data_IF_955801725016
#
_entry.id   IF_955801725016
#
_cell.length_a   1.000
_cell.length_b   1.000
_cell.length_c   1.000
_cell.angle_alpha   90.00
_cell.angle_beta   90.00
_cell.angle_gamma   90.00
#
_symmetry.space_group_name_H-M   'P 1'
#
loop_
_entity.id
_entity.type
_entity.pdbx_description
1 polymer ?
#
# COMPACT_ATOMS: atom_id res chain seq x y z
N UNK A 1 -16.02 21.68 -41.11
CA UNK A 1 -15.13 20.82 -40.20
C UNK A 1 -14.67 21.38 -38.85
N UNK A 2 -15.26 21.24 -37.73
CA UNK A 2 -15.34 21.72 -36.60
C UNK A 2 -14.51 21.10 -35.98
N UNK A 3 -12.82 22.17 -35.71
CA UNK A 3 -11.41 21.54 -35.38
C UNK A 3 -12.08 21.52 -33.63
N UNK A 4 -13.13 20.57 -33.01
CA UNK A 4 -13.05 20.71 -31.56
C UNK A 4 -11.94 20.34 -30.45
N UNK A 5 -10.66 21.13 -30.56
CA UNK A 5 -9.98 20.74 -30.25
C UNK A 5 -10.12 21.44 -28.50
N UNK A 6 -11.17 20.98 -27.55
CA UNK A 6 -11.58 21.56 -26.47
C UNK A 6 -10.17 21.05 -25.17
N UNK A 7 -9.21 22.27 -24.85
CA UNK A 7 -7.76 21.77 -23.98
C UNK A 7 -8.77 21.05 -22.53
N UNK A 8 -8.08 19.59 -22.95
CA UNK A 8 -8.55 18.89 -21.58
C UNK A 8 -8.20 19.73 -20.46
N UNK A 9 -9.73 19.67 -19.81
CA UNK A 9 -9.87 20.53 -18.62
C UNK A 9 -9.08 19.81 -17.69
N UNK A 10 -7.91 20.58 -17.02
CA UNK A 10 -7.18 20.77 -15.41
C UNK A 10 -7.51 19.08 -14.78
N UNK A 11 -7.16 18.09 -15.48
CA UNK A 11 -6.30 17.11 -14.33
C UNK A 11 -4.80 17.94 -13.91
N UNK A 12 -4.81 18.36 -12.56
CA UNK A 12 -4.28 18.67 -12.06
C UNK A 12 -2.80 17.50 -11.73
N UNK A 13 -2.12 17.67 -12.78
CA UNK A 13 -0.85 16.31 -12.69
C UNK A 13 -0.51 16.70 -11.13
N UNK A 14 -0.47 15.91 -10.08
CA UNK A 14 0.11 15.54 -9.09
C UNK A 14 1.23 15.18 -8.73
N UNK A 15 2.79 15.88 -9.13
CA UNK A 15 4.00 14.81 -8.78
C UNK A 15 4.22 14.99 -7.16
N UNK A 16 4.48 13.44 -7.37
CA UNK A 16 4.79 12.88 -5.53
C UNK A 16 6.00 12.50 -5.83
N UNK A 17 6.59 12.35 -4.57
CA UNK A 17 8.74 11.76 -4.72
C UNK A 17 8.42 10.54 -4.89
N UNK A 18 9.36 9.96 -4.96
CA UNK A 18 9.09 8.51 -4.47
C UNK A 18 8.87 8.38 -2.55
N UNK A 19 9.61 9.34 -1.98
CA UNK A 19 8.97 9.24 -0.88
C UNK A 19 7.85 9.27 -0.25
N UNK A 20 7.18 10.52 -0.52
CA UNK A 20 5.66 10.91 -0.64
C UNK A 20 5.09 9.45 -0.97
N UNK A 21 5.23 8.62 -2.21
CA UNK A 21 4.57 7.89 -2.41
C UNK A 21 5.17 6.64 -0.98
N UNK A 22 6.05 5.99 -1.03
CA UNK A 22 6.06 5.21 -0.28
C UNK A 22 5.74 5.29 1.13
N UNK A 23 5.65 6.48 1.70
CA UNK A 23 5.19 6.83 3.03
C UNK A 23 3.40 6.57 3.35
N UNK A 24 2.67 7.13 2.08
CA UNK A 24 1.14 6.79 1.83
C UNK A 24 1.27 5.31 1.59
N UNK A 25 2.25 4.92 1.19
CA UNK A 25 2.00 3.29 1.20
C UNK A 25 2.12 2.18 2.03
N UNK A 26 2.88 2.70 3.03
CA UNK A 26 3.18 2.03 4.53
C UNK A 26 2.44 2.66 5.27
N UNK A 27 1.21 3.39 5.42
CA UNK A 27 0.30 4.33 6.37
C UNK A 27 -0.75 2.99 5.67
N UNK A 28 -0.81 3.26 4.20
CA UNK A 28 -2.66 2.05 3.73
C UNK A 28 -2.38 0.22 4.13
N UNK A 29 -0.91 0.24 4.45
CA UNK A 29 -0.35 -1.51 4.81
C UNK A 29 -0.96 -1.90 5.97
N UNK A 30 -0.54 -0.47 7.03
CA UNK A 30 -0.45 -0.54 8.40
C UNK A 30 -2.43 -0.36 8.74
N UNK A 31 -3.10 0.11 8.55
CA UNK A 31 -4.36 0.28 8.35
C UNK A 31 -4.90 -0.67 7.94
N UNK A 32 -4.33 -1.78 6.75
CA UNK A 32 -5.18 -3.11 6.47
C UNK A 32 -4.65 -3.71 7.39
N UNK A 33 -3.48 -4.02 8.20
CA UNK A 33 -3.04 -5.05 8.91
C UNK A 33 -3.63 -4.75 10.24
N UNK A 34 -4.08 -2.90 11.30
CA UNK A 34 -4.86 -2.94 11.92
C UNK A 34 -6.54 -3.57 12.24
N UNK A 35 -6.86 -3.25 10.81
CA UNK A 35 -8.39 -3.62 10.03
C UNK A 35 -8.67 -4.97 10.17
N UNK A 36 -7.44 -6.18 9.76
CA UNK A 36 -7.42 -7.70 9.93
C UNK A 36 -7.17 -7.71 11.50
N UNK A 37 -6.36 -7.11 12.24
CA UNK A 37 -6.53 -7.46 13.80
C UNK A 37 -7.41 -7.31 14.21
N UNK A 38 -8.09 -5.80 14.33
CA UNK A 38 -9.55 -5.79 14.99
C UNK A 38 -10.73 -6.92 14.87
N UNK A 39 -10.51 -6.87 12.78
CA UNK A 39 -11.16 -8.41 12.53
C UNK A 39 -11.57 -9.41 13.38
N UNK A 40 -9.88 -9.55 13.95
CA UNK A 40 -9.92 -11.41 13.99
C UNK A 40 -10.86 -11.61 16.42
N UNK A 41 -10.08 -10.22 16.38
CA UNK A 41 -10.73 -9.81 18.10
C UNK A 41 -12.29 -9.89 18.06
N UNK A 42 -13.25 -8.90 17.11
CA UNK A 42 -14.81 -9.12 17.18
C UNK A 42 -15.13 -10.24 16.90
N UNK A 43 -14.79 -11.46 16.29
CA UNK A 43 -15.28 -12.61 16.19
C UNK A 43 -15.63 -13.42 17.11
N UNK A 44 -16.86 -13.47 17.45
CA UNK A 44 -16.97 -14.91 18.52
C UNK A 44 -16.89 -16.08 17.95
N UNK A 45 -16.59 -17.16 18.63
CA UNK A 45 -15.54 -18.30 18.56
C UNK A 45 -17.16 -19.25 17.92
N UNK A 46 -17.90 -18.80 17.71
CA UNK A 46 -19.27 -19.60 17.11
C UNK A 46 -18.90 -20.59 15.58
N UNK A 47 -18.93 -21.73 15.75
CA UNK A 47 -18.16 -23.00 15.52
C UNK A 47 -19.04 -22.71 13.43
N UNK A 48 -19.06 -22.08 13.02
CA UNK A 48 -19.62 -22.22 11.71
C UNK A 48 -18.92 -21.75 10.34
N UNK A 49 -19.21 -23.10 9.48
CA UNK A 49 -17.80 -23.17 8.42
C UNK A 49 -17.44 -21.61 7.48
N UNK A 50 -18.40 -20.59 7.53
CA UNK A 50 -18.10 -19.41 6.71
C UNK A 50 -16.77 -18.53 7.64
N UNK A 51 -17.19 -18.89 9.18
CA UNK A 51 -16.49 -17.92 10.06
C UNK A 51 -14.87 -18.18 9.76
N UNK A 52 -14.66 -19.99 9.46
CA UNK A 52 -13.33 -20.65 9.33
C UNK A 52 -12.67 -19.57 7.96
N UNK A 53 -13.86 -19.78 7.18
CA UNK A 53 -13.27 -19.13 5.22
C UNK A 53 -12.88 -17.68 5.82
N UNK A 54 -13.84 -16.60 6.65
CA UNK A 54 -13.31 -15.38 6.70
C UNK A 54 -12.22 -15.31 7.61
N UNK A 55 -11.86 -15.82 8.91
CA UNK A 55 -10.04 -16.43 9.01
C UNK A 55 -9.12 -16.77 8.38
N UNK A 56 -9.49 -17.40 7.33
CA UNK A 56 -7.93 -17.76 6.34
C UNK A 56 -8.23 -16.57 5.42
N UNK A 57 -9.17 -15.82 4.78
CA UNK A 57 -8.82 -14.70 3.98
C UNK A 57 -7.93 -13.83 4.94
N UNK A 58 -8.73 -13.40 6.13
CA UNK A 58 -8.17 -12.42 6.59
C UNK A 58 -6.73 -12.85 6.71
N UNK A 59 -6.18 -13.58 7.23
CA UNK A 59 -5.19 -14.13 6.86
C UNK A 59 -4.54 -13.97 5.94
N UNK A 60 -4.85 -13.83 4.78
CA UNK A 60 -4.03 -13.88 3.56
C UNK A 60 -3.72 -12.56 3.27
N UNK A 61 -4.87 -11.70 3.56
CA UNK A 61 -4.65 -9.87 3.30
C UNK A 61 -3.24 -9.58 4.47
N UNK A 62 -3.88 -10.22 5.61
CA UNK A 62 -1.91 -10.01 6.84
C UNK A 62 -1.22 -9.90 6.48
N UNK A 63 -1.09 -10.99 5.50
CA UNK A 63 0.35 -12.04 4.95
C UNK A 63 1.04 -10.52 4.06
N UNK A 64 -0.46 -10.52 2.91
CA UNK A 64 0.20 -9.40 1.64
C UNK A 64 0.35 -8.21 2.34
N UNK A 65 -0.61 -7.63 3.84
CA UNK A 65 0.06 -6.12 4.10
C UNK A 65 1.55 -6.38 4.76
N UNK A 66 1.85 -7.57 5.37
CA UNK A 66 3.28 -8.00 5.69
C UNK A 66 4.23 -7.85 5.07
N UNK A 67 4.01 -8.36 4.06
CA UNK A 67 5.35 -8.63 2.85
C UNK A 67 4.90 -7.14 2.24
N UNK A 68 3.72 -6.35 1.81
CA UNK A 68 4.26 -4.94 1.29
C UNK A 68 5.02 -4.35 2.05
N UNK A 69 4.98 -4.74 3.49
CA UNK A 69 5.36 -3.35 4.38
C UNK A 69 7.28 -3.87 4.16
N UNK A 70 7.71 -5.01 3.93
CA UNK A 70 9.12 -5.57 3.76
C UNK A 70 9.44 -5.05 2.64
N UNK A 71 8.64 -4.89 1.40
CA UNK A 71 8.95 -4.24 0.03
C UNK A 71 9.27 -2.77 0.21
N UNK A 72 8.17 -2.36 0.80
CA UNK A 72 8.73 -0.26 0.79
C UNK A 72 9.44 -0.58 1.81
N UNK A 73 10.03 -0.83 2.76
CA UNK A 73 11.44 -1.23 3.71
C UNK A 73 12.49 -1.07 2.49
N UNK A 74 12.30 -1.80 2.14
CA UNK A 74 13.08 -2.85 0.69
C UNK A 74 13.88 -1.59 -0.19
N UNK A 75 12.58 -1.07 -0.76
CA UNK A 75 12.70 0.38 -1.45
C UNK A 75 13.31 1.26 -1.33
N UNK A 76 13.42 1.98 0.22
CA UNK A 76 13.69 2.83 1.00
C UNK A 76 15.37 2.54 1.20
N UNK A 77 15.78 1.57 2.23
CA UNK A 77 17.11 1.11 2.02
C UNK A 77 17.63 1.61 0.56
N UNK A 78 17.33 0.70 -0.87
CA UNK A 78 18.36 0.57 -1.74
C UNK A 78 18.12 2.56 -2.21
N UNK A 79 16.98 3.01 -1.80
CA UNK A 79 16.83 4.32 -2.66
C UNK A 79 18.07 4.85 -1.54
N UNK A 80 18.06 4.89 -0.09
CA UNK A 80 19.34 5.65 0.65
C UNK A 80 20.43 5.35 0.09
N UNK A 81 20.97 3.80 -0.25
CA UNK A 81 21.74 3.59 -1.17
C UNK A 81 22.63 4.03 -2.14
N UNK A 82 21.66 4.58 -3.01
CA UNK A 82 22.02 5.32 -4.14
C UNK A 82 22.54 6.49 -4.40
N UNK A 83 21.20 7.34 -3.07
CA UNK A 83 22.01 8.60 -2.83
C UNK A 83 22.94 8.73 -2.08
N UNK A 84 23.63 8.05 -1.55
CA UNK A 84 25.25 7.63 -0.78
C UNK A 84 26.50 7.35 -1.82
N UNK A 85 26.32 7.50 -3.29
CA UNK A 85 26.94 7.49 -4.26
C UNK A 85 27.42 9.06 -4.36
N UNK A 86 29.18 9.40 -4.60
CA UNK A 86 28.61 10.78 -4.81
C UNK A 86 29.08 10.35 -6.18
N UNK A 87 28.72 11.30 -7.28
CA UNK A 87 28.70 11.17 -9.11
C UNK A 87 30.12 10.75 -9.06
N UNK A 88 30.39 10.18 -9.78
CA UNK A 88 31.68 9.42 -10.66
C UNK A 88 31.83 10.41 -10.99
N UNK A 89 32.75 11.97 -11.08
CA UNK A 89 33.06 13.01 -11.98
C UNK A 89 34.16 12.37 -12.99
#
# INVERSE_FOLDING_TARGET
>A
MDSNDAPDAGATRSTFTVDELLDDTMAWLYRIRMVVTESREGVPDRRMPHTARVRVNLEKVRIFADRGLECVKSARLQLASKQGLPGIE
#
